data_IF_033770558242
#
_entry.id   IF_033770558242
#
_cell.length_a   1.000
_cell.length_b   1.000
_cell.length_c   1.000
_cell.angle_alpha   90.00
_cell.angle_beta   90.00
_cell.angle_gamma   90.00
#
_symmetry.space_group_name_H-M   'P 1'
#
loop_
_entity.id
_entity.type
_entity.pdbx_description
1 polymer ?
#
# COMPACT_ATOMS: atom_id res chain seq x y z
N UNK A 1 -6.92 15.27 -23.46
CA UNK A 1 -5.99 14.09 -23.38
C UNK A 1 -6.64 12.65 -23.47
N UNK A 2 -6.82 11.81 -25.18
CA UNK A 2 -7.47 10.68 -25.16
C UNK A 2 -6.74 9.24 -24.40
N UNK A 3 -5.39 9.28 -23.91
CA UNK A 3 -4.64 8.46 -22.84
C UNK A 3 -5.91 8.42 -21.76
N UNK A 4 -6.52 9.14 -21.09
CA UNK A 4 -7.10 8.94 -20.10
C UNK A 4 -8.86 8.34 -20.04
N UNK A 5 -8.93 7.88 -21.48
CA UNK A 5 -9.73 6.75 -21.92
C UNK A 5 -9.65 5.53 -21.58
N UNK A 6 -8.27 5.24 -21.90
CA UNK A 6 -7.72 4.06 -21.46
C UNK A 6 -8.21 3.35 -20.16
N UNK A 7 -8.76 2.08 -20.32
CA UNK A 7 -9.64 0.95 -19.17
C UNK A 7 -7.75 0.37 -18.27
N UNK A 8 -7.00 -0.06 -19.09
CA UNK A 8 -5.91 -0.84 -18.55
C UNK A 8 -5.54 -0.18 -17.42
N UNK A 9 -5.37 1.39 -17.52
CA UNK A 9 -4.95 2.79 -17.01
C UNK A 9 -5.63 3.30 -16.09
N UNK A 10 -6.77 3.28 -16.24
CA UNK A 10 -7.74 3.38 -14.87
C UNK A 10 -8.30 2.08 -14.16
N UNK A 11 -8.12 1.32 -14.35
CA UNK A 11 -7.83 -0.06 -13.39
C UNK A 11 -6.57 -0.05 -12.63
N UNK A 12 -5.29 0.23 -13.18
CA UNK A 12 -4.03 0.30 -12.46
C UNK A 12 -3.99 1.36 -11.86
N UNK A 13 -4.32 2.64 -11.84
CA UNK A 13 -4.55 4.20 -11.25
C UNK A 13 -5.33 3.45 -10.22
N UNK A 14 -6.84 3.07 -10.44
CA UNK A 14 -7.37 2.72 -9.32
C UNK A 14 -6.92 1.86 -8.12
N UNK A 15 -6.52 0.84 -8.62
CA UNK A 15 -6.22 0.02 -8.11
C UNK A 15 -4.83 0.25 -6.74
N UNK A 16 -4.29 1.01 -7.66
CA UNK A 16 -2.54 2.00 -6.97
C UNK A 16 -3.43 2.81 -5.86
N UNK A 17 -4.18 3.62 -6.45
CA UNK A 17 -5.00 4.26 -4.91
C UNK A 17 -5.71 4.05 -4.10
N UNK A 18 -6.33 2.95 -4.41
CA UNK A 18 -6.99 1.62 -3.42
C UNK A 18 -5.96 1.65 -2.74
N UNK A 19 -4.85 1.21 -2.81
CA UNK A 19 -3.97 1.15 -1.96
C UNK A 19 -3.21 1.64 -0.73
N UNK A 20 -2.92 2.70 -1.84
CA UNK A 20 -2.15 3.68 -1.41
C UNK A 20 -3.16 4.85 -0.09
N UNK A 21 -4.59 4.51 -0.49
CA UNK A 21 -5.48 5.15 0.53
C UNK A 21 -5.95 4.76 1.66
N UNK A 22 -5.49 3.18 1.47
CA UNK A 22 -5.66 2.05 2.43
C UNK A 22 -4.79 2.39 3.73
N UNK A 23 -3.36 2.25 3.01
CA UNK A 23 -2.10 2.44 3.93
C UNK A 23 -2.02 3.80 4.55
N UNK A 24 -2.76 4.90 4.03
CA UNK A 24 -2.54 6.35 4.19
C UNK A 24 -3.50 6.53 5.73
N UNK A 25 -4.81 5.78 5.47
CA UNK A 25 -5.97 5.63 6.04
C UNK A 25 -4.84 4.76 7.55
N UNK A 26 -4.97 3.43 7.41
CA UNK A 26 -4.01 2.80 8.26
C UNK A 26 -3.13 3.62 9.10
N UNK A 27 -1.76 3.98 8.36
CA UNK A 27 -1.16 5.13 8.98
C UNK A 27 -2.21 6.64 9.89
N UNK A 28 -2.53 7.25 9.58
CA UNK A 28 -3.79 8.06 10.11
C UNK A 28 -4.30 7.19 11.54
N UNK A 29 -4.89 6.30 10.89
CA UNK A 29 -5.33 5.49 12.59
C UNK A 29 -4.10 5.29 13.60
N UNK A 30 -3.20 5.09 12.95
CA UNK A 30 -1.84 4.65 14.09
C UNK A 30 -1.65 5.89 14.58
N UNK A 31 -1.44 7.09 13.86
CA UNK A 31 -1.27 8.38 14.29
C UNK A 31 -1.92 8.81 15.44
N UNK A 32 -3.56 9.09 15.09
CA UNK A 32 -4.31 9.55 16.21
C UNK A 32 -4.56 8.74 17.16
N UNK A 33 -4.38 6.87 16.77
CA UNK A 33 -5.09 6.48 18.26
C UNK A 33 -3.68 5.63 18.72
N UNK A 34 -2.79 5.59 18.60
CA UNK A 34 -1.51 4.75 18.88
C UNK A 34 0.20 5.30 19.41
N UNK A 35 0.10 5.72 18.27
CA UNK A 35 1.38 7.05 18.40
C UNK A 35 1.51 7.98 19.90
N UNK A 36 0.72 8.25 20.48
CA UNK A 36 0.63 9.07 21.84
C UNK A 36 0.96 10.55 21.00
N UNK A 37 1.42 10.82 19.90
CA UNK A 37 1.56 12.45 19.21
C UNK A 37 0.07 13.17 19.61
N UNK A 38 0.44 14.59 20.36
CA UNK A 38 -0.43 15.72 20.31
C UNK A 38 -1.03 15.93 18.71
N UNK A 39 -2.43 15.93 18.17
CA UNK A 39 -2.39 16.67 17.26
C UNK A 39 -1.99 18.09 16.52
N UNK A 40 -1.73 18.28 17.76
CA UNK A 40 -1.29 20.10 17.94
C UNK A 40 -0.10 20.75 17.38
N UNK A 41 0.62 19.03 17.31
CA UNK A 41 1.73 18.91 17.36
C UNK A 41 2.59 18.70 15.61
N UNK A 42 1.68 18.82 14.64
CA UNK A 42 1.18 18.62 13.22
C UNK A 42 1.70 20.00 12.53
N UNK A 43 1.15 20.96 13.43
CA UNK A 43 1.39 22.58 12.28
C UNK A 43 2.49 23.40 13.12
N UNK A 44 2.94 22.61 14.81
CA UNK A 44 3.97 23.37 15.27
C UNK A 44 5.48 23.03 14.88
N UNK A 45 5.59 21.58 14.94
CA UNK A 45 6.27 20.57 14.56
C UNK A 45 6.66 20.15 13.29
N UNK A 46 8.01 20.70 12.44
CA UNK A 46 7.93 20.42 11.07
C UNK A 46 8.45 19.17 11.09
N UNK A 47 8.90 18.41 12.37
CA UNK A 47 9.07 17.00 11.71
C UNK A 47 8.21 16.18 11.92
N UNK A 48 6.93 16.24 12.47
CA UNK A 48 5.87 15.43 12.44
C UNK A 48 5.60 15.64 11.19
N UNK A 49 5.35 16.45 10.18
CA UNK A 49 4.51 16.51 9.15
C UNK A 49 5.63 16.17 8.14
N UNK A 50 6.95 16.31 8.21
CA UNK A 50 8.33 15.83 7.78
C UNK A 50 7.61 14.00 7.60
N UNK A 51 8.28 13.29 8.70
CA UNK A 51 7.60 12.13 8.82
C UNK A 51 6.46 11.59 8.43
N UNK A 52 5.39 12.12 8.15
CA UNK A 52 3.95 11.75 7.57
C UNK A 52 4.56 11.86 6.20
N UNK A 53 5.09 12.54 6.12
CA UNK A 53 5.40 12.78 4.44
C UNK A 53 6.24 11.74 4.08
N UNK A 54 7.54 11.47 4.76
CA UNK A 54 8.24 10.13 4.35
C UNK A 54 7.29 8.98 4.70
N UNK A 55 6.53 8.76 5.19
CA UNK A 55 5.59 7.94 5.49
C UNK A 55 4.73 7.45 4.68
N UNK A 56 3.66 8.43 3.78
CA UNK A 56 2.94 8.39 2.63
C UNK A 56 3.95 8.10 1.02
N UNK A 57 5.24 8.56 1.15
CA UNK A 57 6.09 8.04 0.09
C UNK A 57 5.82 7.31 0.15
N UNK A 58 6.34 6.16 1.12
CA UNK A 58 6.56 4.89 1.21
C UNK A 58 5.27 3.82 0.95
N UNK A 59 4.18 4.36 1.57
CA UNK A 59 2.56 4.16 1.28
C UNK A 59 2.57 3.88 -0.35
N UNK A 60 3.31 5.33 -1.05
CA UNK A 60 2.83 4.92 -2.54
C UNK A 60 3.76 3.73 -2.81
N UNK A 61 5.12 3.85 -2.71
CA UNK A 61 6.08 2.68 -3.16
C UNK A 61 5.66 1.37 -3.06
N UNK A 62 5.06 1.24 -1.66
CA UNK A 62 4.36 0.14 -1.53
C UNK A 62 3.26 -0.54 -2.45
N UNK A 63 2.35 0.52 -2.31
CA UNK A 63 1.04 0.39 -3.26
C UNK A 63 1.51 -0.02 -5.04
N UNK A 64 2.31 1.04 -5.28
CA UNK A 64 2.86 0.45 -6.67
C UNK A 64 3.56 -1.01 -6.80
N UNK A 65 4.39 -0.93 -5.79
CA UNK A 65 5.28 -2.73 -5.86
C UNK A 65 4.24 -4.05 -5.44
N UNK A 66 2.79 -3.66 -4.80
CA UNK A 66 1.48 -4.97 -4.97
C UNK A 66 1.02 -4.46 -5.91
N UNK A 67 0.83 -4.06 -6.73
CA UNK A 67 -0.16 -3.34 -8.17
C UNK A 67 0.43 -3.88 -9.19
N UNK A 68 2.20 -4.30 -9.53
CA UNK A 68 2.86 -3.98 -10.44
C UNK A 68 3.08 -5.47 -11.37
N UNK A 69 2.72 -6.78 -10.42
CA UNK A 69 2.74 -7.86 -11.14
C UNK A 69 1.07 -7.63 -11.96
N UNK A 70 0.19 -7.38 -11.41
CA UNK A 70 -0.84 -6.82 -12.14
C UNK A 70 -0.96 -5.56 -13.29
N UNK A 71 -0.25 -4.76 -12.90
CA UNK A 71 0.49 -3.76 -14.11
C UNK A 71 0.90 -4.20 -15.09
N UNK A 72 2.05 -5.49 -15.29
CA UNK A 72 2.33 -6.28 -15.95
C UNK A 72 1.69 -7.52 -17.27
N UNK A 73 0.41 -8.30 -16.45
CA UNK A 73 -0.64 -8.57 -16.76
C UNK A 73 -1.56 -7.86 -17.54
N UNK A 74 -1.89 -6.50 -17.30
CA UNK A 74 -2.67 -5.69 -18.22
C UNK A 74 -2.31 -5.66 -19.30
N UNK A 75 -0.99 -5.22 -19.64
CA UNK A 75 0.11 -4.93 -20.77
C UNK A 75 0.32 -6.17 -21.57
N UNK A 76 0.61 -6.91 -21.12
CA UNK A 76 1.17 -8.03 -21.69
C UNK A 76 -0.10 -9.17 -22.89
N UNK A 77 1.06 -8.51 -24.19
CA UNK A 77 0.32 -8.79 -25.96
C UNK A 77 -0.89 -9.90 -25.23
N UNK A 78 -0.09 -11.51 -24.96
CA UNK A 78 -1.26 -12.38 -25.82
C UNK A 78 -1.77 -13.05 -24.10
N UNK A 79 -0.90 -13.17 -22.95
CA UNK A 79 -1.51 -13.75 -21.80
C UNK A 79 -1.51 -12.16 -20.77
N UNK A 80 -3.17 -11.96 -21.16
CA UNK A 80 -3.71 -10.52 -20.07
C UNK A 80 -5.24 -10.61 -19.72
N UNK A 81 -5.21 -9.94 -18.47
CA UNK A 81 -6.93 -9.81 -17.54
C UNK A 81 -8.04 -9.80 -18.75
N UNK A 82 -7.73 -9.06 -19.58
CA UNK A 82 -8.58 -9.09 -20.74
C UNK A 82 -9.25 -9.70 -21.55
N UNK A 83 -8.23 -10.28 -22.35
CA UNK A 83 -8.67 -11.29 -22.75
C UNK A 83 -8.61 -13.55 -21.90
N UNK A 84 -7.58 -13.23 -20.49
CA UNK A 84 -7.47 -14.71 -20.17
C UNK A 84 -9.00 -14.65 -18.40
N UNK A 85 -9.70 -15.21 -18.84
CA UNK A 85 -10.16 -15.34 -17.54
C UNK A 85 -9.73 -15.61 -16.06
N UNK A 86 -8.64 -16.81 -16.27
CA UNK A 86 -8.07 -17.37 -15.29
C UNK A 86 -6.71 -16.07 -15.00
N UNK A 87 -6.91 -15.84 -15.89
CA UNK A 87 -5.75 -14.78 -15.13
C UNK A 87 -6.43 -13.68 -15.02
N UNK A 88 -7.76 -13.21 -14.79
CA UNK A 88 -8.38 -12.18 -13.94
C UNK A 88 -8.81 -12.69 -12.65
N UNK A 89 -8.96 -14.23 -12.63
CA UNK A 89 -8.80 -14.38 -11.08
C UNK A 89 -7.69 -14.87 -10.87
N UNK A 90 -6.79 -15.11 -10.80
CA UNK A 90 -5.27 -15.01 -10.64
C UNK A 90 -4.86 -13.72 -9.90
N UNK A 91 -5.28 -12.51 -10.73
CA UNK A 91 -4.88 -11.47 -10.02
C UNK A 91 -5.87 -11.33 -9.04
N UNK A 92 -7.24 -11.19 -9.01
CA UNK A 92 -8.14 -10.86 -7.72
C UNK A 92 -7.66 -11.63 -6.79
N UNK A 93 -7.07 -13.22 -6.83
CA UNK A 93 -6.93 -13.57 -5.30
C UNK A 93 -5.22 -13.12 -5.00
N UNK A 94 -4.65 -12.64 -5.55
CA UNK A 94 -3.16 -12.21 -5.69
C UNK A 94 -4.03 -11.00 -4.41
N UNK A 95 -4.56 -9.95 -5.39
CA UNK A 95 -4.77 -9.03 -4.69
C UNK A 95 -5.09 -8.79 -3.36
N UNK A 96 -6.24 -9.37 -2.87
CA UNK A 96 -6.79 -10.17 -1.60
C UNK A 96 -6.26 -10.70 -0.78
N UNK A 97 -4.86 -11.81 -1.27
CA UNK A 97 -4.08 -12.00 -0.40
C UNK A 97 -3.25 -10.90 0.11
N UNK A 98 -2.88 -10.09 -0.73
CA UNK A 98 -1.83 -9.10 -0.86
C UNK A 98 -2.31 -7.86 0.30
N UNK A 99 -3.60 -7.79 -0.14
CA UNK A 99 -4.18 -6.72 1.35
C UNK A 99 -4.69 -7.24 2.59
N UNK A 100 -4.62 -8.70 2.68
CA UNK A 100 -4.94 -9.62 3.54
C UNK A 100 -3.94 -9.79 4.75
N UNK A 101 -2.18 -9.53 3.81
CA UNK A 101 -0.93 -9.70 4.53
C UNK A 101 -1.15 -8.16 4.84
N UNK A 102 -1.17 -7.29 4.10
CA UNK A 102 -1.29 -5.40 4.36
C UNK A 102 -1.68 -5.42 5.99
N UNK A 103 -2.63 -5.76 5.76
CA UNK A 103 -3.62 -5.17 6.72
C UNK A 103 -3.52 -5.92 8.13
N UNK A 104 -3.07 -7.58 7.77
CA UNK A 104 -2.85 -7.92 8.99
C UNK A 104 -1.28 -7.73 9.69
N UNK A 105 -0.34 -7.01 8.81
CA UNK A 105 0.39 -6.57 9.51
C UNK A 105 0.84 -5.10 9.65
N UNK A 106 -0.18 -4.53 9.74
CA UNK A 106 -1.26 -3.45 10.55
C UNK A 106 -1.52 -3.65 11.71
N UNK A 107 -2.62 -4.70 11.57
CA UNK A 107 -2.99 -5.05 12.88
C UNK A 107 -1.71 -5.49 13.75
N UNK A 108 -0.68 -6.24 13.51
CA UNK A 108 0.06 -6.80 14.57
C UNK A 108 0.99 -5.63 15.03
N UNK A 109 1.48 -4.63 13.85
CA UNK A 109 2.17 -3.69 14.32
C UNK A 109 1.44 -2.41 15.05
N UNK A 110 0.07 -2.42 15.02
CA UNK A 110 -0.38 -1.16 16.40
C UNK A 110 -0.56 -2.46 17.88
N UNK A 111 -0.63 -3.71 17.93
CA UNK A 111 -0.57 -4.29 18.72
C UNK A 111 0.71 -4.20 19.58
N UNK A 112 1.70 -4.68 18.51
CA UNK A 112 3.12 -4.57 19.11
C UNK A 112 3.39 -3.31 19.48
N UNK A 113 2.97 -1.91 18.93
CA UNK A 113 3.85 -0.79 19.46
C UNK A 113 2.45 -0.32 20.56
N UNK A 114 1.21 -0.86 21.24
CA UNK A 114 0.68 -0.59 21.65
C UNK A 114 1.51 -1.30 23.07
N UNK A 115 1.73 -2.36 23.20
CA UNK A 115 2.48 -3.65 24.28
C UNK A 115 4.16 -2.80 24.41
N UNK A 116 4.58 -2.80 23.35
CA UNK A 116 6.01 -2.32 23.79
C UNK A 116 6.92 -1.08 23.36
N UNK A 117 5.72 -0.10 22.65
CA UNK A 117 6.10 1.09 22.41
C UNK A 117 6.97 1.16 20.95
N UNK A 118 7.23 0.11 20.66
CA UNK A 118 8.05 0.33 19.22
C UNK A 118 7.74 -0.24 18.18
N UNK A 119 7.59 0.15 17.34
CA UNK A 119 6.87 -0.57 15.65
C UNK A 119 7.66 -1.59 15.38
N UNK A 120 6.90 -2.57 14.71
CA UNK A 120 7.45 -4.32 14.76
C UNK A 120 8.91 -3.93 13.98
N UNK A 121 9.68 -4.89 14.42
CA UNK A 121 10.79 -5.07 13.94
C UNK A 121 11.25 -6.73 13.80
N UNK A 122 12.59 -7.02 13.74
CA UNK A 122 12.99 -8.15 13.39
C UNK A 122 12.80 -8.87 15.00
N UNK A 123 13.26 -8.71 15.92
CA UNK A 123 12.67 -8.99 17.33
C UNK A 123 11.05 -10.14 17.28
N UNK A 124 10.42 -9.88 16.62
CA UNK A 124 9.09 -10.40 16.37
C UNK A 124 9.63 -11.78 15.81
N UNK A 125 10.36 -12.22 15.52
CA UNK A 125 10.60 -13.36 15.20
C UNK A 125 10.98 -14.87 16.29
N UNK A 126 11.12 -13.98 17.86
CA UNK A 126 11.63 -14.33 18.75
C UNK A 126 9.81 -14.49 19.16
N UNK A 127 8.70 -13.80 19.29
CA UNK A 127 7.86 -14.67 19.73
C UNK A 127 6.82 -15.36 19.01
N UNK A 128 7.47 -15.96 17.64
CA UNK A 128 7.34 -17.30 16.46
C UNK A 128 7.89 -18.68 17.39
N UNK A 129 8.99 -18.37 18.03
CA UNK A 129 9.52 -19.87 18.33
C UNK A 129 8.82 -19.94 19.96
N UNK A 130 8.42 -19.37 20.35
CA UNK A 130 7.06 -19.23 21.61
C UNK A 130 6.13 -19.27 21.35
N UNK A 131 6.00 -19.53 20.35
CA UNK A 131 4.39 -19.09 19.73
C UNK A 131 2.99 -19.72 20.44
N UNK A 132 3.21 -20.84 21.49
CA UNK A 132 1.73 -20.99 22.30
C UNK A 132 1.88 -19.91 23.70
N UNK A 133 3.03 -19.20 24.27
CA UNK A 133 3.24 -18.89 25.30
C UNK A 133 2.64 -17.24 24.64
N UNK A 134 3.10 -16.90 23.60
CA UNK A 134 2.74 -15.95 23.12
C UNK A 134 1.47 -15.77 22.36
N UNK A 135 0.91 -16.69 21.99
CA UNK A 135 -0.74 -16.94 21.33
C UNK A 135 -1.90 -16.58 23.24
N UNK A 136 -1.14 -17.19 24.21
CA UNK A 136 -2.24 -17.12 25.32
C UNK A 136 -2.26 -15.43 25.68
N UNK A 137 -1.05 -15.10 25.50
CA UNK A 137 -0.51 -13.59 25.82
C UNK A 137 -1.76 -12.57 25.45
N UNK A 138 -2.12 -13.01 24.02
CA UNK A 138 -2.83 -12.72 22.73
C UNK A 138 -4.77 -12.56 23.22
N UNK A 139 -4.84 -13.53 23.89
CA UNK A 139 -6.65 -13.86 24.19
C UNK A 139 -6.48 -13.35 25.58
N UNK A 140 -5.40 -13.23 26.05
CA UNK A 140 -5.98 -12.58 27.79
C UNK A 140 -5.42 -10.97 27.44
N UNK A 141 -4.86 -10.16 26.66
CA UNK A 141 -4.54 -8.59 26.60
C UNK A 141 -5.32 -7.83 25.41
N UNK A 142 -5.80 -8.82 24.33
CA UNK A 142 -6.63 -8.49 23.25
C UNK A 142 -7.42 -9.17 23.04
N UNK A 143 -9.20 -8.63 22.56
CA UNK A 143 -9.70 -9.00 21.92
C UNK A 143 -9.59 -9.53 20.42
N UNK A 144 -9.30 -10.48 20.51
CA UNK A 144 -8.91 -11.15 19.52
C UNK A 144 -10.27 -11.44 18.28
N UNK A 145 -11.38 -12.30 18.87
CA UNK A 145 -11.93 -12.44 18.08
C UNK A 145 -12.99 -11.30 17.13
N UNK A 146 -12.95 -9.73 18.00
CA UNK A 146 -13.53 -8.98 17.00
C UNK A 146 -12.32 -8.03 16.56
N UNK A 147 -10.95 -8.03 17.00
CA UNK A 147 -10.23 -7.87 15.99
C UNK A 147 -9.90 -8.85 14.65
N UNK A 148 -10.24 -9.93 14.77
CA UNK A 148 -10.16 -10.82 13.46
C UNK A 148 -12.14 -10.61 12.57
N UNK A 149 -12.53 -10.58 13.72
CA UNK A 149 -14.28 -10.09 12.92
C UNK A 149 -13.97 -8.59 12.24
N UNK A 150 -12.91 -7.59 12.86
CA UNK A 150 -12.82 -6.43 12.25
C UNK A 150 -12.15 -6.59 11.01
N UNK A 151 -11.14 -7.55 10.46
CA UNK A 151 -10.17 -7.51 9.92
C UNK A 151 -10.51 -8.73 8.71
N UNK A 152 -11.91 -9.50 8.86
CA UNK A 152 -12.08 -10.01 7.81
C UNK A 152 -13.27 -9.25 7.25
N UNK A 153 -14.04 -8.36 8.01
CA UNK A 153 -14.67 -7.72 6.88
C UNK A 153 -13.71 -6.20 6.21
N UNK A 154 -13.14 -5.94 6.78
CA UNK A 154 -11.72 -4.93 6.01
C UNK A 154 -11.63 -5.72 4.62
N UNK A 155 -11.16 -6.99 4.83
CA UNK A 155 -10.40 -8.11 3.61
C UNK A 155 -11.73 -8.03 2.83
N UNK A 156 -13.12 -8.32 3.12
CA UNK A 156 -13.96 -8.47 2.20
C UNK A 156 -14.48 -6.93 1.55
N UNK A 157 -14.62 -6.31 2.49
CA UNK A 157 -14.77 -4.89 1.91
C UNK A 157 -13.50 -4.24 1.00
N UNK A 158 -12.70 -4.31 0.97
CA UNK A 158 -11.53 -4.54 -0.02
C UNK A 158 -11.68 -4.87 -1.56
N UNK A 159 -12.10 -6.79 -1.13
CA UNK A 159 -12.18 -7.64 -2.16
C UNK A 159 -13.58 -7.20 -3.14
N UNK A 160 -14.61 -6.47 -2.42
CA UNK A 160 -15.54 -5.61 -3.42
C UNK A 160 -15.42 -4.81 -3.61
N UNK A 161 -14.56 -3.95 -3.26
CA UNK A 161 -13.86 -2.82 -4.02
C UNK A 161 -13.39 -3.10 -4.93
N UNK A 162 -12.20 -3.63 -5.26
CA UNK A 162 -11.05 -4.47 -6.41
C UNK A 162 -12.19 -5.04 -7.72
N UNK A 163 -13.47 -6.08 -7.10
CA UNK A 163 -14.54 -6.09 -8.06
C UNK A 163 -15.21 -4.90 -8.43
N UNK A 164 -15.85 -4.38 -7.75
CA UNK A 164 -16.31 -2.96 -7.92
C UNK A 164 -15.42 -2.38 -9.18
N UNK A 165 -14.29 -1.72 -8.91
CA UNK A 165 -13.25 -1.15 -9.47
C UNK A 165 -12.71 -1.86 -11.10
N UNK A 166 -12.64 -3.17 -10.97
CA UNK A 166 -12.70 -4.11 -12.30
C UNK A 166 -13.41 -3.53 -12.79
N UNK A 167 -14.83 -4.01 -12.75
CA UNK A 167 -16.13 -4.08 -13.53
C UNK A 167 -16.61 -2.65 -13.98
N UNK A 168 -16.24 -1.35 -13.21
CA UNK A 168 -16.33 0.13 -13.76
C UNK A 168 -15.08 0.02 -14.62
N UNK A 169 -13.91 -0.40 -14.95
CA UNK A 169 -13.43 -0.06 -15.68
C UNK A 169 -13.16 -0.95 -16.99
N UNK A 170 -12.77 -2.26 -16.23
CA UNK A 170 -11.84 -3.14 -17.54
C UNK A 170 -13.33 -3.64 -18.61
N UNK A 171 -14.77 -3.69 -18.06
CA UNK A 171 -15.67 -4.12 -18.85
C UNK A 171 -16.30 -3.16 -19.34
N UNK A 172 -15.85 -1.75 -19.61
CA UNK A 172 -16.28 -1.00 -20.33
C UNK A 172 -15.76 -1.21 -21.56
N UNK A 173 -16.75 -0.56 -22.58
CA UNK A 173 -16.25 -0.81 -24.58
C UNK A 173 -14.66 0.03 -24.39
N UNK A 174 -13.99 -0.69 -24.96
CA UNK A 174 -13.19 0.06 -26.07
C UNK A 174 -13.41 1.43 -26.52
N UNK A 175 -12.52 2.44 -26.66
CA UNK A 175 -12.45 3.48 -27.22
C UNK A 175 -11.25 3.64 -27.99
N UNK A 176 -11.38 3.94 -29.09
CA UNK A 176 -10.41 4.30 -29.79
C UNK A 176 -8.93 5.50 -29.48
N UNK A 177 -8.17 5.26 -29.30
CA UNK A 177 -7.13 5.89 -28.46
C UNK A 177 -6.28 5.99 -29.87
N UNK A 178 -5.99 7.53 -30.02
CA UNK A 178 -4.51 7.87 -30.56
C UNK A 178 -3.47 7.56 -30.61
N UNK A 179 -2.62 7.01 -31.44
CA UNK A 179 -1.13 6.08 -31.47
C UNK A 179 -0.39 7.22 -30.28
N UNK A 180 -0.31 8.60 -30.87
CA UNK A 180 1.02 9.24 -30.25
C UNK A 180 0.04 9.76 -28.61
N UNK A 181 -1.34 9.94 -28.75
CA UNK A 181 -1.63 9.89 -26.91
C UNK A 181 -1.41 8.47 -26.04
N UNK A 182 -1.17 7.64 -26.81
CA UNK A 182 -1.05 6.25 -25.97
C UNK A 182 0.85 6.10 -25.49
N UNK A 183 1.39 6.36 -26.96
CA UNK A 183 2.63 7.03 -26.23
C UNK A 183 3.16 7.75 -25.77
N UNK A 184 2.45 9.05 -25.56
CA UNK A 184 2.79 10.06 -24.27
C UNK A 184 2.38 9.66 -22.99
N UNK A 185 1.16 9.14 -22.87
CA UNK A 185 0.45 8.72 -21.97
C UNK A 185 1.44 7.43 -21.18
N UNK A 186 1.85 6.34 -22.31
CA UNK A 186 2.44 5.36 -21.44
C UNK A 186 4.21 5.75 -21.27
N UNK A 187 4.78 6.66 -21.82
CA UNK A 187 5.95 7.68 -21.43
C UNK A 187 5.81 7.99 -19.93
N UNK A 188 4.46 8.83 -19.91
CA UNK A 188 4.37 9.37 -18.39
C UNK A 188 4.14 8.49 -17.30
N UNK A 189 3.11 7.41 -17.44
CA UNK A 189 2.82 6.12 -16.40
C UNK A 189 3.90 5.55 -16.46
N UNK A 190 4.68 5.51 -16.54
CA UNK A 190 6.41 4.48 -16.64
C UNK A 190 6.98 5.45 -15.73
N UNK A 191 7.51 7.22 -16.03
CA UNK A 191 8.50 8.11 -15.53
C UNK A 191 7.57 7.91 -13.94
N UNK A 192 5.80 8.42 -14.09
CA UNK A 192 5.54 8.47 -12.78
C UNK A 192 5.61 7.30 -12.19
N UNK A 193 5.59 6.10 -12.34
CA UNK A 193 5.60 4.69 -11.82
C UNK A 193 7.50 4.40 -11.41
N UNK A 194 8.44 5.10 -11.72
CA UNK A 194 9.67 5.00 -11.87
C UNK A 194 10.05 5.34 -10.24
N UNK A 195 9.31 7.13 -10.34
CA UNK A 195 9.87 8.12 -9.45
C UNK A 195 8.72 7.89 -8.17
N UNK A 196 7.45 7.29 -7.97
CA UNK A 196 7.15 6.71 -6.93
C UNK A 196 7.81 5.60 -6.55
N UNK A 197 8.31 4.34 -7.75
CA UNK A 197 9.23 3.52 -6.89
C UNK A 197 10.22 3.94 -6.02
N UNK A 198 10.91 5.00 -6.95
CA UNK A 198 11.77 5.97 -5.98
C UNK A 198 11.95 6.07 -4.54
N UNK A 199 10.84 6.72 -4.46
CA UNK A 199 10.13 7.42 -3.12
C UNK A 199 11.02 8.94 -2.82
N UNK A 200 11.21 9.25 -3.68
CA UNK A 200 12.51 10.56 -3.57
C UNK A 200 12.75 11.25 -4.77
N UNK A 201 12.36 12.52 -4.38
CA UNK A 201 12.15 13.39 -5.39
C UNK A 201 13.13 14.41 -5.56
N UNK A 202 14.23 15.15 -4.16
CA UNK A 202 15.02 15.57 -3.98
C UNK A 202 16.45 15.04 -4.02
N UNK A 203 17.68 15.66 -4.38
CA UNK A 203 18.49 15.10 -4.70
C UNK A 203 18.79 13.80 -5.58
N UNK A 204 17.86 13.64 -6.31
CA UNK A 204 17.71 12.32 -7.38
C UNK A 204 18.98 12.33 -7.80
N UNK A 205 20.23 11.51 -7.34
CA UNK A 205 21.93 11.11 -8.24
C UNK A 205 20.85 10.10 -9.43
N UNK A 206 21.28 10.23 -10.77
CA UNK A 206 20.87 10.13 -11.66
C UNK A 206 21.74 8.75 -12.09
N UNK A 207 23.11 8.81 -12.09
CA UNK A 207 24.29 8.05 -12.42
C UNK A 207 24.27 7.09 -10.93
N UNK A 208 23.33 6.80 -10.07
CA UNK A 208 23.26 5.83 -8.77
C UNK A 208 21.74 6.21 -8.70
N UNK A 209 20.61 6.04 -8.65
CA UNK A 209 19.11 6.05 -8.12
C UNK A 209 19.09 5.55 -7.00
N UNK A 210 19.76 6.02 -5.44
CA UNK A 210 18.86 5.43 -4.62
C UNK A 210 17.59 5.58 -4.21
N UNK A 211 16.68 4.64 -4.15
CA UNK A 211 15.40 4.73 -3.34
C UNK A 211 15.03 4.84 -1.72
N UNK A 212 14.26 5.14 -1.86
CA UNK A 212 13.87 5.85 -0.29
C UNK A 212 14.25 4.80 0.68
N UNK A 213 15.17 5.04 1.50
CA UNK A 213 15.41 3.56 2.22
C UNK A 213 14.72 3.50 4.37
N UNK A 214 15.04 2.45 4.44
CA UNK A 214 14.45 2.23 5.91
C UNK A 214 15.00 3.40 7.08
N UNK A 215 16.32 3.02 6.58
CA UNK A 215 16.92 4.21 7.62
C UNK A 215 16.28 5.52 7.40
N UNK A 216 15.67 6.60 6.33
CA UNK A 216 15.60 7.61 5.91
C UNK A 216 14.34 8.12 7.11
N UNK A 217 13.44 6.62 7.32
CA UNK A 217 12.42 6.83 8.25
C UNK A 217 12.44 7.57 9.64
N UNK A 218 13.96 7.07 9.98
CA UNK A 218 14.24 7.19 11.85
C UNK A 218 15.27 8.81 11.88
N UNK A 219 14.92 9.68 10.84
CA UNK A 219 15.58 11.06 10.58
C UNK A 219 15.18 11.46 11.78
N UNK A 220 14.67 12.12 12.64
CA UNK A 220 14.34 12.73 13.99
C UNK A 220 15.17 11.73 15.10
N UNK A 221 15.28 10.74 15.29
CA UNK A 221 15.95 9.37 16.62
C UNK A 221 14.65 9.13 17.07
N UNK A 222 13.41 10.06 17.13
CA UNK A 222 12.10 9.82 17.83
C UNK A 222 11.26 8.93 17.74
N UNK A 223 11.42 7.85 18.61
CA UNK A 223 10.24 6.43 18.09
C UNK A 223 9.06 6.37 18.41
N UNK A 224 8.34 7.99 18.58
CA UNK A 224 6.92 8.39 18.48
C UNK A 224 6.81 9.17 17.32
N UNK A 225 7.85 9.54 16.33
CA UNK A 225 7.60 9.77 15.34
C UNK A 225 8.41 9.25 13.87
N UNK A 226 8.49 8.13 14.59
CA UNK A 226 9.46 7.31 13.00
C UNK A 226 8.79 6.06 12.56
#
# INVERSE_FOLDING_TARGET
>A
MSWLQSRRLRYWLGAVMLVFLLSALLRGVFFYGFSGVEPGTLFTHSEVAQTLGIGLRFDLRLALLIVLPVALLLWLPRWNLINVPALRWVARVYLIIALAILTMIHVVDFGHYAYLGVRLNASVMRYLEDAQISRDMLWQTYPVVWITAGWLLTVVALGWALLRLERVTLNRQARPIKRWSVVWGSALMVCATILGLLGRVENLNLENPVPLRWSDAFFSGNSQVA
#
